data_IF_113821528557
#
_entry.id   IF_113821528557
#
_cell.length_a   1.000
_cell.length_b   1.000
_cell.length_c   1.000
_cell.angle_alpha   90.00
_cell.angle_beta   90.00
_cell.angle_gamma   90.00
#
_symmetry.space_group_name_H-M   'P 1'
#
loop_
_entity.id
_entity.type
_entity.pdbx_description
1 polymer ?
#
# COMPACT_ATOMS: atom_id res chain seq x y z
N UNK A 1 2.50 15.81 -62.32
CA UNK A 1 2.27 14.45 -61.95
C UNK A 1 2.36 15.01 -60.20
N UNK A 2 1.01 14.89 -59.18
CA UNK A 2 0.59 15.13 -57.68
C UNK A 2 1.62 14.34 -57.08
N UNK A 3 2.09 15.13 -56.50
CA UNK A 3 2.23 14.14 -55.03
C UNK A 3 1.48 14.15 -53.92
N UNK A 4 0.66 13.18 -53.93
CA UNK A 4 -0.31 13.09 -52.81
C UNK A 4 0.87 13.02 -51.38
N UNK A 5 0.43 13.98 -50.44
CA UNK A 5 0.84 13.77 -49.55
C UNK A 5 0.59 13.05 -48.24
N UNK A 6 0.98 12.06 -48.39
CA UNK A 6 0.60 11.01 -47.29
C UNK A 6 0.39 11.59 -45.79
N UNK A 7 -0.55 11.94 -45.14
CA UNK A 7 -0.59 12.48 -43.59
C UNK A 7 -0.27 11.29 -42.97
N UNK A 8 0.89 10.80 -42.42
CA UNK A 8 1.03 10.28 -41.12
C UNK A 8 -0.22 10.58 -40.27
N UNK A 9 -1.40 9.99 -39.91
CA UNK A 9 -1.86 9.82 -38.72
C UNK A 9 -1.44 9.16 -37.12
N UNK A 10 -0.82 9.98 -37.07
CA UNK A 10 -0.05 9.32 -35.18
C UNK A 10 -1.39 8.56 -34.78
N UNK A 11 -1.45 7.49 -34.51
CA UNK A 11 -2.35 7.01 -33.53
C UNK A 11 -2.53 7.38 -32.24
N UNK A 12 -3.27 7.88 -32.24
CA UNK A 12 -4.10 8.68 -30.86
C UNK A 12 -3.12 7.83 -29.62
N UNK A 13 -2.32 8.40 -28.86
CA UNK A 13 -2.38 7.31 -27.48
C UNK A 13 -3.35 7.18 -27.13
N UNK A 14 -3.64 6.30 -27.10
CA UNK A 14 -4.90 5.31 -26.10
C UNK A 14 -5.09 6.06 -25.06
N UNK A 15 -5.72 6.84 -24.61
CA UNK A 15 -6.00 7.30 -23.48
C UNK A 15 -5.80 6.58 -22.19
N UNK A 16 -5.53 6.22 -21.08
CA UNK A 16 -5.98 5.59 -19.90
C UNK A 16 -7.62 5.79 -19.67
N UNK A 17 -7.74 4.71 -19.58
CA UNK A 17 -9.34 4.76 -19.18
C UNK A 17 -9.58 5.64 -17.98
N UNK A 18 -10.81 6.58 -18.03
CA UNK A 18 -10.91 7.31 -16.57
C UNK A 18 -10.87 6.64 -15.52
N UNK A 19 -10.98 5.22 -15.60
CA UNK A 19 -10.42 4.34 -14.08
C UNK A 19 -9.14 4.29 -13.17
N UNK A 20 -8.38 4.91 -14.07
CA UNK A 20 -7.04 5.24 -13.61
C UNK A 20 -6.14 4.27 -12.78
N UNK A 21 -4.83 4.54 -12.62
CA UNK A 21 -4.28 3.74 -11.91
C UNK A 21 -4.82 3.30 -10.67
N UNK A 22 -5.10 2.39 -9.97
CA UNK A 22 -5.42 1.97 -8.73
C UNK A 22 -4.49 2.39 -7.67
N UNK A 23 -3.01 1.80 -8.13
CA UNK A 23 -2.16 2.26 -7.24
C UNK A 23 -1.95 4.06 -6.81
N UNK A 24 -1.90 4.70 -7.51
CA UNK A 24 -2.18 6.22 -8.08
C UNK A 24 -3.53 6.64 -6.91
N UNK A 25 -4.14 6.27 -6.85
CA UNK A 25 -5.25 6.62 -6.32
C UNK A 25 -5.69 5.85 -4.37
N UNK A 26 -4.77 4.86 -4.50
CA UNK A 26 -4.35 4.13 -3.14
C UNK A 26 -2.97 5.31 -2.75
N UNK A 27 -2.16 6.01 -3.38
CA UNK A 27 -1.70 6.73 -3.01
C UNK A 27 -2.33 7.99 -2.72
N UNK A 28 -2.79 9.11 -3.00
CA UNK A 28 -3.71 9.71 -2.99
C UNK A 28 -4.53 9.67 -1.83
N UNK A 29 -5.24 8.37 -2.15
CA UNK A 29 -6.29 8.50 -0.94
C UNK A 29 -5.05 7.73 1.04
N UNK A 30 -4.53 7.47 0.74
CA UNK A 30 -3.31 7.61 1.85
C UNK A 30 -2.65 9.01 2.40
N UNK A 31 -2.55 9.78 1.38
CA UNK A 31 -2.06 10.95 2.19
C UNK A 31 -3.19 11.64 2.95
N UNK A 32 -4.96 11.61 2.66
CA UNK A 32 -5.46 12.09 3.07
C UNK A 32 -5.35 11.39 4.56
N UNK A 33 -5.10 10.29 4.49
CA UNK A 33 -4.95 10.17 6.35
C UNK A 33 -3.68 10.09 6.93
N UNK A 34 -2.77 11.18 6.24
CA UNK A 34 -1.39 11.60 7.04
C UNK A 34 -1.95 12.55 8.51
N UNK A 35 -1.62 12.24 9.42
CA UNK A 35 -1.97 13.05 11.00
C UNK A 35 -2.82 12.31 11.85
N UNK A 36 -3.63 10.96 11.00
CA UNK A 36 -4.23 10.22 11.47
C UNK A 36 -3.95 9.65 13.07
N UNK A 37 -4.38 9.97 14.27
CA UNK A 37 -3.83 9.22 15.43
C UNK A 37 -3.44 7.70 15.49
N UNK A 38 -2.09 7.12 16.08
CA UNK A 38 -2.40 5.51 16.20
C UNK A 38 -3.23 5.32 16.99
N UNK A 39 -4.08 4.06 16.98
CA UNK A 39 -5.05 3.31 17.57
C UNK A 39 -4.95 1.67 16.80
N UNK A 40 -4.61 1.35 18.12
CA UNK A 40 -4.96 -0.12 17.93
C UNK A 40 -6.08 -0.79 17.31
N UNK A 41 -6.21 -1.57 16.23
CA UNK A 41 -7.49 -2.14 15.57
C UNK A 41 -7.97 -0.99 15.05
N UNK A 42 -8.08 0.26 15.18
CA UNK A 42 -8.92 1.37 14.46
C UNK A 42 -8.21 1.57 12.85
N UNK A 43 -10.10 2.09 12.29
CA UNK A 43 -9.31 2.13 11.14
C UNK A 43 -10.61 3.28 10.30
N UNK A 44 -9.86 4.13 11.35
CA UNK A 44 -11.36 5.88 11.03
C UNK A 44 -10.28 6.84 10.60
N UNK A 45 -10.51 7.38 9.42
CA UNK A 45 -9.42 8.09 8.85
C UNK A 45 -9.92 9.87 10.02
N UNK A 46 -8.42 9.88 10.25
CA UNK A 46 -8.68 11.57 11.14
C UNK A 46 -8.79 11.25 12.58
N UNK A 47 -9.41 9.85 13.10
CA UNK A 47 -9.38 9.71 13.86
C UNK A 47 -8.73 8.71 14.75
N UNK A 48 -8.39 7.24 14.58
CA UNK A 48 -7.51 6.31 14.81
C UNK A 48 -7.64 5.20 13.33
N UNK A 49 -5.91 4.94 13.74
CA UNK A 49 -5.26 3.91 12.51
C UNK A 49 -4.10 3.25 12.66
N UNK A 50 -4.03 1.92 13.36
CA UNK A 50 -2.98 0.91 12.84
C UNK A 50 -2.48 0.79 11.69
N UNK A 51 -1.19 -0.11 11.31
CA UNK A 51 -0.99 -0.26 10.09
C UNK A 51 -1.93 -1.03 9.30
N UNK A 52 -2.80 -2.07 9.70
CA UNK A 52 -3.68 -2.93 8.83
C UNK A 52 -4.66 -1.96 8.99
N UNK A 53 -5.21 -0.72 9.97
CA UNK A 53 -6.07 -0.15 10.34
C UNK A 53 -6.04 1.14 8.59
N UNK A 54 -5.18 1.61 8.78
CA UNK A 54 -4.50 2.27 7.68
C UNK A 54 -5.05 1.37 5.97
N UNK A 55 -4.23 0.18 5.91
CA UNK A 55 -4.68 -0.77 4.55
C UNK A 55 -6.36 -1.10 4.42
N UNK A 56 -7.07 -1.38 5.45
CA UNK A 56 -8.35 -1.57 5.62
C UNK A 56 -9.06 -0.12 5.31
N UNK A 57 -9.04 0.94 5.59
CA UNK A 57 -9.25 2.48 5.14
C UNK A 57 -9.16 2.41 3.77
N UNK A 58 -7.96 2.13 3.28
CA UNK A 58 -7.70 2.45 1.96
C UNK A 58 -8.34 1.41 1.25
N UNK A 59 -8.89 0.46 1.33
CA UNK A 59 -9.79 -0.67 1.20
C UNK A 59 -10.84 -0.03 0.74
N UNK A 60 -11.73 -0.03 1.26
CA UNK A 60 -13.08 0.77 1.14
C UNK A 60 -13.04 2.21 0.57
N UNK A 61 -12.10 3.15 0.69
CA UNK A 61 -11.98 3.93 -0.45
C UNK A 61 -11.94 3.89 -1.45
N UNK A 62 -11.32 3.11 -1.83
CA UNK A 62 -10.76 2.39 -3.51
C UNK A 62 -11.50 1.13 -3.92
N UNK A 63 -11.58 0.31 -3.16
CA UNK A 63 -12.26 -0.81 -3.71
C UNK A 63 -13.43 -1.24 -3.44
N UNK A 64 -14.37 -0.27 -2.04
CA UNK A 64 -15.32 -0.68 -1.66
C UNK A 64 -15.31 -1.45 -0.65
N UNK A 65 -16.61 -1.89 -0.47
CA UNK A 65 -16.64 -2.86 1.24
C UNK A 65 -15.67 -3.82 0.90
N UNK A 66 -15.11 -4.06 2.63
CA UNK A 66 -14.17 -4.90 3.20
C UNK A 66 -14.39 -6.27 2.99
N UNK A 67 -13.88 -7.14 2.34
CA UNK A 67 -14.55 -8.68 1.99
C UNK A 67 -14.67 -9.76 3.45
N UNK A 68 -14.07 -8.97 3.92
CA UNK A 68 -13.94 -9.70 5.32
C UNK A 68 -13.92 -9.17 6.40
N UNK A 69 -14.59 -8.85 7.77
CA UNK A 69 -14.43 -8.61 9.07
C UNK A 69 -12.80 -8.96 9.32
N UNK A 70 -11.83 -8.33 10.30
CA UNK A 70 -10.65 -8.70 10.63
C UNK A 70 -10.98 -9.14 11.83
N UNK A 71 -10.40 -10.57 12.26
CA UNK A 71 -10.27 -10.60 13.69
C UNK A 71 -9.72 -10.15 14.34
N UNK A 72 -10.03 -9.57 15.83
CA UNK A 72 -9.01 -9.28 16.49
C UNK A 72 -7.54 -9.97 16.72
N UNK A 73 -6.68 -8.77 16.63
CA UNK A 73 -5.45 -9.19 16.50
C UNK A 73 -4.53 -8.39 18.14
N UNK A 74 -3.21 -9.28 18.28
CA UNK A 74 -2.27 -8.41 19.40
C UNK A 74 -1.90 -7.27 18.66
N UNK A 75 -1.40 -5.93 19.30
CA UNK A 75 -0.18 -4.67 18.74
C UNK A 75 0.99 -6.02 18.56
N UNK A 76 1.20 -7.24 18.76
CA UNK A 76 2.34 -8.03 19.09
C UNK A 76 2.35 -9.25 17.79
N UNK A 77 1.98 -8.62 16.67
CA UNK A 77 1.40 -10.19 15.90
C UNK A 77 2.42 -11.06 15.65
N UNK A 78 4.07 -10.73 15.58
CA UNK A 78 5.16 -12.29 15.85
C UNK A 78 5.14 -12.75 16.83
N UNK A 79 4.03 -12.91 18.12
CA UNK A 79 4.47 -13.68 19.26
C UNK A 79 3.10 -14.57 19.48
N UNK A 80 2.17 -14.61 18.57
CA UNK A 80 1.21 -15.33 18.34
C UNK A 80 1.89 -16.52 17.82
N UNK A 81 2.83 -17.42 18.41
CA UNK A 81 3.38 -18.32 17.93
C UNK A 81 4.38 -18.80 16.54
N UNK A 82 4.58 -17.70 16.11
CA UNK A 82 4.93 -17.45 14.96
C UNK A 82 4.96 -17.74 13.55
N UNK A 83 3.00 -17.81 13.59
CA UNK A 83 2.42 -17.32 12.08
C UNK A 83 2.34 -16.20 12.27
N UNK A 84 2.51 -15.91 10.34
CA UNK A 84 2.40 -15.22 9.44
C UNK A 84 1.21 -14.58 9.39
N UNK A 85 0.11 -13.82 10.79
CA UNK A 85 -0.80 -13.68 11.03
C UNK A 85 -1.25 -11.73 9.97
N UNK A 86 -0.40 -11.25 10.13
CA UNK A 86 -0.48 -9.97 8.87
C UNK A 86 -0.40 -10.30 7.32
N UNK A 87 1.02 -11.07 7.35
CA UNK A 87 1.04 -11.42 6.07
C UNK A 87 -0.50 -12.66 5.30
N UNK A 88 -0.93 -13.07 6.03
CA UNK A 88 -1.91 -14.05 5.97
C UNK A 88 -3.24 -12.62 5.54
N UNK A 89 -3.14 -11.89 6.39
CA UNK A 89 -4.06 -10.85 6.51
C UNK A 89 -4.27 -10.51 4.90
N UNK A 90 -3.06 -9.82 4.80
CA UNK A 90 -2.85 -8.87 3.31
C UNK A 90 -2.81 -9.93 2.28
N UNK A 91 -2.50 -11.22 2.00
CA UNK A 91 -2.60 -12.21 0.97
C UNK A 91 -4.58 -12.59 0.71
N UNK A 92 -4.93 -12.19 2.02
CA UNK A 92 -6.58 -12.80 1.15
C UNK A 92 -7.01 -11.31 0.52
N UNK A 93 -6.85 -9.98 0.60
CA UNK A 93 -7.05 -8.81 0.39
C UNK A 93 -6.37 -8.41 -1.03
N UNK A 94 -5.52 -8.49 -1.02
CA UNK A 94 -4.12 -7.95 -2.14
C UNK A 94 -3.34 -9.41 -2.86
N UNK A 95 -3.47 -8.56 -3.89
CA UNK A 95 -2.21 -9.74 -4.68
C UNK A 95 -0.53 -9.37 -4.43
N UNK A 96 0.08 -10.32 -4.71
CA UNK A 96 1.64 -10.48 -4.08
C UNK A 96 2.17 -9.63 -5.22
N UNK A 97 3.07 -8.85 -5.25
CA UNK A 97 4.16 -8.21 -6.43
C UNK A 97 5.56 -8.76 -5.90
N UNK A 98 6.10 -8.57 -6.76
CA UNK A 98 7.60 -8.24 -6.67
C UNK A 98 8.18 -7.65 -5.88
N UNK A 99 9.31 -7.53 -5.51
CA UNK A 99 9.60 -5.98 -4.07
C UNK A 99 10.43 -4.96 -5.33
N UNK A 100 10.96 -5.75 -6.40
CA UNK A 100 11.82 -5.25 -7.59
C UNK A 100 11.12 -4.61 -8.20
N UNK A 101 9.36 -4.91 -8.40
CA UNK A 101 8.69 -4.19 -9.66
C UNK A 101 7.24 -3.36 -8.57
N UNK A 102 7.57 -3.01 -7.32
CA UNK A 102 6.79 -2.40 -6.19
C UNK A 102 6.47 -0.63 -7.23
N UNK A 103 5.42 -0.85 -6.98
CA UNK A 103 4.99 1.21 -7.51
C UNK A 103 3.99 1.83 -6.40
N UNK A 104 4.26 2.91 -6.84
CA UNK A 104 3.21 3.77 -5.76
C UNK A 104 1.73 2.95 -5.80
N UNK A 105 1.34 3.20 -4.07
CA UNK A 105 0.00 2.18 -3.63
C UNK A 105 0.38 0.76 -3.99
N UNK A 106 1.44 0.65 -3.59
CA UNK A 106 1.33 -1.03 -3.30
C UNK A 106 1.78 -0.75 -1.48
N UNK A 107 1.35 -1.99 -1.19
CA UNK A 107 1.47 -2.34 0.14
C UNK A 107 2.60 -3.10 0.45
N UNK A 108 3.41 -2.30 1.73
CA UNK A 108 4.78 -3.08 1.70
C UNK A 108 5.04 -3.98 3.22
N UNK A 109 5.24 -4.97 3.29
CA UNK A 109 5.74 -5.47 4.68
C UNK A 109 6.65 -5.65 5.32
N UNK A 110 6.64 -5.62 6.41
CA UNK A 110 8.47 -5.50 7.08
C UNK A 110 8.13 -6.31 8.13
N UNK A 111 9.42 -6.55 8.32
CA UNK A 111 9.81 -7.81 9.46
C UNK A 111 10.50 -7.08 10.22
N UNK A 112 10.39 -7.08 11.87
CA UNK A 112 11.08 -6.10 12.23
C UNK A 112 12.67 -6.98 13.24
N UNK A 113 12.75 -7.55 13.05
CA UNK A 113 13.40 -8.61 13.53
C UNK A 113 13.50 -10.15 12.69
N UNK A 114 15.23 -10.25 12.44
CA UNK A 114 15.20 -11.57 12.10
C UNK A 114 14.62 -12.65 12.36
N UNK A 115 14.27 -13.78 11.40
CA UNK A 115 13.80 -15.17 11.88
C UNK A 115 11.93 -14.48 12.84
N UNK A 116 12.01 -13.55 12.95
CA UNK A 116 10.21 -13.12 14.03
C UNK A 116 9.16 -12.92 12.59
N UNK A 117 7.84 -13.06 12.75
CA UNK A 117 6.90 -12.72 11.82
C UNK A 117 6.59 -11.11 11.39
N UNK A 118 6.57 -10.75 10.18
CA UNK A 118 5.97 -9.76 9.60
C UNK A 118 5.00 -9.06 10.67
N UNK A 119 5.37 -8.30 11.25
CA UNK A 119 4.04 -6.97 11.91
C UNK A 119 3.95 -5.64 11.75
N UNK A 120 4.70 -5.37 10.37
CA UNK A 120 4.25 -4.05 10.34
C UNK A 120 4.09 -3.84 8.52
N UNK A 121 3.55 -2.93 7.91
CA UNK A 121 2.90 -2.86 6.89
C UNK A 121 2.66 -0.72 6.69
N UNK A 122 2.67 -0.77 4.90
CA UNK A 122 2.94 0.85 4.61
C UNK A 122 2.51 0.37 3.04
N UNK A 123 2.29 1.87 3.14
CA UNK A 123 1.80 1.94 1.81
C UNK A 123 2.95 2.85 0.97
N UNK A 124 3.37 2.60 -0.16
CA UNK A 124 4.26 3.10 -0.90
C UNK A 124 3.79 4.44 -1.41
N UNK A 125 4.19 5.34 -1.16
CA UNK A 125 3.55 6.74 -1.78
C UNK A 125 4.23 7.56 -3.12
N UNK A 126 5.70 6.94 -2.92
CA UNK A 126 6.25 7.42 -4.52
C UNK A 126 7.62 6.53 -4.58
N UNK A 127 8.27 6.55 -5.72
CA UNK A 127 9.78 5.69 -6.24
C UNK A 127 10.54 6.20 -6.42
N UNK A 128 10.25 7.70 -7.41
CA UNK A 128 10.96 8.30 -7.57
C UNK A 128 11.79 9.30 -6.87
N UNK A 129 12.75 10.07 -6.92
CA UNK A 129 13.89 10.33 -6.35
C UNK A 129 14.69 9.75 -5.44
N UNK A 130 15.89 9.93 -4.75
CA UNK A 130 16.73 9.26 -3.77
C UNK A 130 16.88 7.91 -2.89
N UNK A 131 15.18 8.13 -2.81
CA UNK A 131 14.65 6.93 -1.82
C UNK A 131 13.03 7.31 -2.32
N UNK A 132 12.89 6.07 -1.93
CA UNK A 132 10.65 5.93 -1.89
C UNK A 132 10.43 6.18 -0.74
N UNK A 133 9.13 6.83 -0.69
CA UNK A 133 8.48 7.45 0.30
C UNK A 133 7.53 6.03 0.80
N UNK A 134 7.12 5.70 1.75
CA UNK A 134 6.18 5.70 2.25
C UNK A 134 4.92 6.20 3.45
N UNK A 135 3.61 6.13 3.51
CA UNK A 135 3.07 6.39 4.33
C UNK A 135 2.42 4.87 5.15
N UNK A 136 2.27 4.94 6.55
CA UNK A 136 2.14 4.25 7.46
C UNK A 136 1.94 5.11 8.56
N UNK A 137 0.62 3.96 9.45
CA UNK A 137 0.50 4.19 11.10
C UNK A 137 1.42 3.62 11.72
N UNK A 138 2.63 4.46 11.90
CA UNK A 138 3.88 3.95 12.98
C UNK A 138 3.84 4.31 14.64
N UNK A 139 3.73 3.07 15.23
CA UNK A 139 3.14 2.56 16.46
C UNK A 139 4.05 4.00 17.40
N UNK A 140 2.41 4.60 17.84
CA UNK A 140 3.21 5.74 19.46
C UNK A 140 3.62 7.24 18.58
N UNK A 141 3.05 6.98 17.26
CA UNK A 141 2.71 8.41 16.49
C UNK A 141 1.36 8.19 15.93
N UNK A 142 1.71 9.53 14.45
CA UNK A 142 0.54 9.13 14.02
C UNK A 142 0.90 8.21 12.39
N UNK A 143 -0.34 8.29 11.39
CA UNK A 143 -0.24 8.30 9.87
C UNK A 143 1.05 9.17 9.29
N UNK A 144 2.20 8.76 8.94
CA UNK A 144 3.14 9.40 8.66
C UNK A 144 3.70 9.17 7.21
N UNK A 145 4.34 9.91 6.50
CA UNK A 145 4.80 10.08 5.04
C UNK A 145 6.99 9.85 5.72
N UNK A 146 7.37 8.99 5.11
CA UNK A 146 8.83 8.97 5.57
C UNK A 146 9.20 7.88 4.50
N UNK A 147 10.79 8.21 4.56
CA UNK A 147 11.84 8.03 3.51
C UNK A 147 11.96 6.47 3.71
N UNK A 148 11.90 6.08 2.93
CA UNK A 148 12.28 4.26 3.04
C UNK A 148 13.56 3.74 2.69
N UNK A 149 14.55 4.32 3.88
CA UNK A 149 15.76 4.42 3.95
C UNK A 149 16.31 2.77 3.92
N UNK A 150 17.46 2.84 4.08
CA UNK A 150 18.30 1.44 4.56
C UNK A 150 17.95 0.18 5.48
N UNK A 151 17.54 1.45 6.61
CA UNK A 151 16.91 0.48 7.50
C UNK A 151 15.73 -0.20 7.32
N UNK A 152 14.44 0.28 7.05
CA UNK A 152 13.31 -0.01 6.41
C UNK A 152 13.62 -1.32 5.28
N UNK A 153 14.72 -1.02 3.95
CA UNK A 153 14.46 -1.73 3.08
C UNK A 153 15.33 -3.17 3.11
N UNK A 154 15.92 -3.66 4.54
CA UNK A 154 16.63 -4.19 4.97
C UNK A 154 15.60 -5.27 5.78
N UNK A 155 14.26 -4.74 5.78
CA UNK A 155 12.99 -5.28 6.60
C UNK A 155 12.34 -5.98 6.01
N UNK A 156 12.09 -5.03 4.32
CA UNK A 156 11.15 -5.16 3.44
C UNK A 156 10.82 -6.46 3.15
N UNK A 157 10.33 -7.40 3.47
CA UNK A 157 10.36 -8.99 3.34
C UNK A 157 9.30 -9.40 1.94
N UNK A 158 8.18 -8.42 1.27
CA UNK A 158 6.97 -8.91 0.64
C UNK A 158 6.55 -7.19 0.47
N UNK A 159 5.59 -7.28 -0.88
CA UNK A 159 4.97 -5.88 -1.14
C UNK A 159 3.83 -6.96 -2.06
N UNK A 160 2.49 -5.84 -2.28
CA UNK A 160 1.41 -6.63 -2.49
C UNK A 160 0.42 -5.05 -3.11
N UNK A 161 -0.39 -5.74 -3.95
CA UNK A 161 -0.61 -4.49 -4.44
C UNK A 161 -2.87 -5.12 -4.58
N UNK A 162 -3.26 -3.47 -4.36
CA UNK A 162 -4.70 -3.66 -4.58
C UNK A 162 -5.18 -4.33 -5.91
N UNK A 163 -6.26 -4.60 -5.89
CA UNK A 163 -6.89 -5.52 -7.31
C UNK A 163 -7.18 -4.03 -8.45
N UNK A 164 -7.49 -3.90 -9.61
CA UNK A 164 -7.66 -3.02 -10.55
C UNK A 164 -9.21 -2.81 -10.49
N UNK A 165 -9.85 -3.75 -10.41
CA UNK A 165 -11.42 -3.87 -9.90
C UNK A 165 -11.45 -4.59 -8.94
N UNK A 166 -12.76 -3.65 -8.13
CA UNK A 166 -13.23 -4.48 -6.94
C UNK A 166 -14.40 -4.84 -7.50
#
# INVERSE_FOLDING_TARGET
GSLRERRATSPASGRGSGAGDVGARVAVAARAWLGTPYRHQASVKGVGADCLGLVRGLWREVAGAEPEGVPPYSPDWAEAGGRELLREALERWLMPVSVEAMRAGDVLLFCMSPGVAAKHCAVLSAVEGPEPKMIHAYWGRAVVESWMGVWWRRRLVAAFRFPEEA
#
